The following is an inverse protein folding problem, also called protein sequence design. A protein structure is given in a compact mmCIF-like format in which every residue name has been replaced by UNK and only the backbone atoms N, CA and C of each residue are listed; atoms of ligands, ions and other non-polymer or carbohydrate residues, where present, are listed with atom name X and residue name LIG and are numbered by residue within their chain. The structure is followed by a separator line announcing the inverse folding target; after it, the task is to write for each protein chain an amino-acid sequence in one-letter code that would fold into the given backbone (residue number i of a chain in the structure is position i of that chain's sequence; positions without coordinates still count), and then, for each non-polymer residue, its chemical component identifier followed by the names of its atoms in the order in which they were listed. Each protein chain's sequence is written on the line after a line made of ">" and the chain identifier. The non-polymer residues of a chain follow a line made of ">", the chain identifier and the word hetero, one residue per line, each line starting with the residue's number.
data_IF_806796404393
#
_entry.id   IF_806796404393
#
_cell.length_a   1.000
_cell.length_b   1.000
_cell.length_c   1.000
_cell.angle_alpha   90.00
_cell.angle_beta   90.00
_cell.angle_gamma   90.00
#
_symmetry.space_group_name_H-M   'P 1'
#
loop_
_entity.id
_entity.type
_entity.pdbx_description
1 polymer ?
#
# COMPACT_ATOMS: atom_id res chain seq x y z
N UNK A 1 3.99 13.39 -20.56
CA UNK A 1 3.83 12.13 -20.16
C UNK A 1 4.05 13.20 -18.36
N UNK A 2 3.51 14.29 -18.43
CA UNK A 2 3.54 14.74 -17.03
C UNK A 2 1.93 15.49 -16.13
N UNK A 3 1.60 15.58 -17.79
CA UNK A 3 0.10 16.18 -17.46
C UNK A 3 -1.17 15.39 -17.40
N UNK A 4 -0.87 14.13 -17.19
CA UNK A 4 -2.23 13.30 -16.84
C UNK A 4 -2.42 13.15 -15.51
N UNK A 5 -1.76 13.29 -14.48
CA UNK A 5 -1.63 13.31 -12.83
C UNK A 5 -2.26 14.43 -12.21
N UNK A 6 -2.76 16.01 -13.27
CA UNK A 6 -3.36 16.80 -12.59
C UNK A 6 -4.69 16.59 -12.57
N UNK A 7 -5.38 15.99 -13.42
CA UNK A 7 -6.99 15.99 -13.94
C UNK A 7 -7.55 15.43 -12.54
N UNK A 8 -6.88 14.33 -12.01
CA UNK A 8 -7.33 13.21 -11.07
C UNK A 8 -7.64 14.04 -9.43
N UNK A 9 -7.18 14.45 -8.89
CA UNK A 9 -6.53 15.01 -7.56
C UNK A 9 -7.54 16.09 -7.30
N UNK A 10 -8.75 17.04 -8.49
CA UNK A 10 -9.34 17.84 -7.79
C UNK A 10 -8.58 18.87 -7.36
N UNK A 11 -7.86 19.12 -7.49
CA UNK A 11 -7.23 20.81 -7.01
C UNK A 11 -8.05 22.33 -8.53
N UNK A 12 -8.48 23.04 -7.23
CA UNK A 12 -9.01 23.96 -7.89
C UNK A 12 -8.13 25.02 -8.33
N UNK A 13 -8.66 24.88 -10.05
CA UNK A 13 -7.76 26.15 -10.20
C UNK A 13 -8.31 27.47 -9.64
N UNK A 14 -7.07 28.16 -8.88
CA UNK A 14 -7.30 29.22 -8.44
C UNK A 14 -6.60 30.45 -9.60
N UNK A 15 -7.62 30.81 -10.03
CA UNK A 15 -7.73 32.11 -10.64
C UNK A 15 -8.27 33.10 -9.81
N UNK A 16 -7.47 33.98 -9.91
CA UNK A 16 -7.62 35.48 -9.44
C UNK A 16 -9.11 36.00 -10.17
N UNK A 17 -9.77 36.12 -9.39
CA UNK A 17 -10.45 37.33 -9.44
C UNK A 17 -11.29 37.36 -8.21
N UNK A 18 -11.62 38.72 -7.75
CA UNK A 18 -12.59 38.56 -6.33
C UNK A 18 -13.61 38.61 -6.43
N UNK A 19 -14.26 37.95 -5.51
CA UNK A 19 -16.03 37.96 -4.62
C UNK A 19 -16.76 37.21 -4.22
N UNK A 20 -16.14 36.91 -2.82
CA UNK A 20 -16.47 36.77 -1.68
C UNK A 20 -17.59 35.68 -0.82
N UNK A 21 -17.75 35.21 0.18
CA UNK A 21 -19.03 34.86 1.07
C UNK A 21 -18.09 33.03 1.47
N UNK A 22 -17.23 33.46 2.37
CA UNK A 22 -17.63 32.89 4.19
C UNK A 22 -17.92 31.12 3.76
N UNK A 23 -17.09 30.30 4.66
CA UNK A 23 -17.81 29.61 5.25
C UNK A 23 -16.49 27.85 5.04
N UNK A 24 -15.49 27.69 6.90
CA UNK A 24 -14.89 26.92 6.90
C UNK A 24 -13.36 26.86 6.24
N UNK A 25 -13.05 27.73 6.44
CA UNK A 25 -11.36 27.54 6.84
C UNK A 25 -11.10 26.17 7.80
N UNK A 26 -11.30 24.76 7.54
CA UNK A 26 -10.09 23.70 8.62
C UNK A 26 -8.78 24.21 8.15
N UNK A 27 -8.26 24.74 9.26
CA UNK A 27 -6.62 24.83 9.28
C UNK A 27 -6.33 23.53 9.07
N UNK A 28 -5.88 23.18 7.98
CA UNK A 28 -5.26 22.41 7.45
C UNK A 28 -3.92 22.38 8.14
N UNK A 29 -3.53 21.90 9.38
CA UNK A 29 -2.08 21.98 10.00
C UNK A 29 -1.48 21.09 8.73
N UNK A 30 -0.60 22.41 8.41
CA UNK A 30 0.50 21.97 7.01
C UNK A 30 1.60 21.15 7.90
N UNK A 31 1.56 21.21 8.94
CA UNK A 31 2.89 20.36 9.72
C UNK A 31 2.50 19.17 9.92
N UNK A 32 1.15 18.50 10.24
CA UNK A 32 0.27 17.01 9.90
C UNK A 32 0.45 16.44 8.31
N UNK A 33 0.46 17.38 7.65
CA UNK A 33 0.21 16.95 6.56
C UNK A 33 1.69 16.64 5.91
N UNK A 34 2.60 17.00 6.39
CA UNK A 34 3.83 16.99 5.92
C UNK A 34 4.86 15.61 6.36
N UNK A 35 4.19 15.07 7.41
CA UNK A 35 4.54 14.14 8.26
C UNK A 35 4.41 12.92 7.84
N UNK A 36 2.94 13.02 7.50
CA UNK A 36 2.58 11.93 6.65
C UNK A 36 2.56 11.97 5.38
N UNK A 37 3.26 12.63 4.53
CA UNK A 37 3.66 12.23 3.07
C UNK A 37 4.99 11.60 3.21
N UNK A 38 5.98 12.48 4.17
CA UNK A 38 7.44 12.31 4.26
C UNK A 38 7.82 10.27 4.74
N UNK A 39 6.81 9.76 5.97
CA UNK A 39 6.16 8.44 6.08
C UNK A 39 5.97 7.55 4.78
N UNK A 40 4.62 8.22 4.22
CA UNK A 40 4.51 7.50 2.86
C UNK A 40 5.57 7.24 1.70
N UNK A 41 6.77 8.18 1.74
CA UNK A 41 7.72 7.73 0.70
C UNK A 41 8.75 6.86 1.12
N UNK A 42 8.44 7.43 2.57
CA UNK A 42 9.85 6.08 3.17
C UNK A 42 9.65 5.01 2.57
N UNK A 43 8.05 4.47 2.90
CA UNK A 43 7.47 3.53 2.83
C UNK A 43 7.89 2.55 1.47
N UNK A 44 7.35 3.59 0.33
CA UNK A 44 7.83 3.16 -0.99
C UNK A 44 9.46 2.86 -0.87
N UNK A 45 10.42 4.09 -0.79
CA UNK A 45 11.92 3.53 -0.51
C UNK A 45 11.68 2.22 -0.29
N UNK A 46 11.68 1.70 1.37
CA UNK A 46 11.62 0.93 1.81
C UNK A 46 10.97 -0.60 1.23
N UNK A 47 10.31 -0.11 0.83
CA UNK A 47 9.14 -1.27 -0.09
C UNK A 47 10.11 -2.02 -1.87
N UNK A 48 10.87 -0.67 -2.55
CA UNK A 48 11.64 -0.98 -3.71
C UNK A 48 13.08 -1.52 -3.64
N UNK A 49 13.20 -1.68 -1.90
CA UNK A 49 14.38 -2.42 -1.93
C UNK A 49 14.61 -3.98 -2.30
N UNK A 50 15.58 -4.58 -2.60
CA UNK A 50 15.91 -5.96 -2.57
C UNK A 50 15.60 -6.80 -1.80
N UNK A 51 14.61 -7.81 -1.75
CA UNK A 51 13.88 -9.05 -0.18
C UNK A 51 15.29 -8.79 0.35
N UNK A 52 17.12 -9.24 0.11
CA UNK A 52 17.92 -9.57 0.45
C UNK A 52 19.06 -9.04 -0.21
N UNK A 53 20.34 -8.94 0.27
CA UNK A 53 21.47 -8.09 -0.39
C UNK A 53 21.58 -9.27 -1.58
N UNK A 54 21.53 -8.89 -2.77
CA UNK A 54 21.58 -9.44 -3.93
C UNK A 54 20.78 -9.98 -4.87
N UNK A 55 19.32 -10.11 -4.36
CA UNK A 55 17.90 -10.72 -4.91
C UNK A 55 17.76 -9.48 -5.86
N UNK A 56 18.27 -10.22 -7.27
CA UNK A 56 17.60 -9.40 -8.41
C UNK A 56 16.34 -9.44 -8.71
N UNK A 57 15.81 -10.46 -8.46
CA UNK A 57 14.43 -10.87 -8.87
C UNK A 57 13.48 -10.86 -8.24
N UNK A 58 13.37 -10.13 -7.09
CA UNK A 58 12.30 -9.18 -5.93
C UNK A 58 12.90 -8.61 -5.37
N UNK A 59 12.04 -6.98 -5.17
CA UNK A 59 11.99 -6.06 -4.01
C UNK A 59 10.79 -7.18 -3.33
N UNK A 60 11.11 -6.23 -1.73
CA UNK A 60 10.31 -6.84 -0.53
C UNK A 60 8.53 -6.36 -0.74
N UNK A 61 8.35 -5.84 -1.65
CA UNK A 61 6.93 -5.16 -2.39
C UNK A 61 6.42 -6.22 -2.87
N UNK A 62 7.38 -6.61 -4.11
CA UNK A 62 6.84 -7.72 -5.12
C UNK A 62 7.15 -9.07 -4.84
N UNK A 63 7.84 -9.34 -3.59
CA UNK A 63 7.85 -10.24 -2.73
C UNK A 63 6.65 -10.41 -2.25
N UNK A 64 6.32 -9.76 -0.82
CA UNK A 64 4.39 -9.75 -0.22
C UNK A 64 3.62 -9.53 -1.06
N UNK A 65 3.88 -8.76 -2.39
CA UNK A 65 2.56 -9.24 -3.32
C UNK A 65 1.59 -10.27 -3.83
N UNK A 66 3.40 -11.00 -4.22
CA UNK A 66 3.17 -12.25 -4.55
C UNK A 66 2.59 -13.40 -3.86
N UNK A 67 3.04 -13.31 -2.41
CA UNK A 67 2.78 -14.19 -1.45
C UNK A 67 0.93 -13.91 -0.92
N UNK A 68 0.50 -12.54 -1.22
CA UNK A 68 -0.52 -11.77 -0.94
C UNK A 68 -1.75 -12.45 -1.89
N UNK A 69 -1.16 -12.69 -3.80
CA UNK A 69 -1.81 -13.24 -4.78
C UNK A 69 -1.93 -14.49 -4.40
N UNK A 70 -0.65 -15.20 -3.88
CA UNK A 70 -1.16 -16.89 -4.11
C UNK A 70 -2.07 -17.03 -2.75
N UNK A 71 -1.80 -16.52 -1.93
CA UNK A 71 -3.18 -16.63 -0.96
C UNK A 71 -4.57 -16.39 -1.22
N UNK A 72 -4.71 -15.30 -2.21
CA UNK A 72 -5.79 -14.98 -3.01
C UNK A 72 -6.40 -16.16 -3.64
N UNK A 73 -5.82 -16.36 -4.77
CA UNK A 73 -5.78 -17.45 -5.65
C UNK A 73 -6.10 -19.20 -5.10
N UNK A 74 -5.28 -19.31 -3.88
CA UNK A 74 -5.29 -20.12 -3.13
C UNK A 74 -6.31 -20.45 -2.46
N UNK A 75 -6.87 -19.57 -2.12
CA UNK A 75 -8.31 -19.30 -1.04
C UNK A 75 -7.31 -19.86 0.04
N UNK A 76 -6.24 -19.22 0.73
CA UNK A 76 -5.68 -19.40 1.85
C UNK A 76 -6.45 -18.59 3.16
N UNK A 77 -7.13 -19.25 4.08
CA UNK A 77 -7.40 -18.21 4.87
C UNK A 77 -5.90 -18.31 5.75
N UNK A 78 -6.22 -17.33 6.89
CA UNK A 78 -5.11 -16.37 7.34
C UNK A 78 -4.00 -17.34 8.35
N UNK A 79 -4.95 -18.43 9.05
CA UNK A 79 -4.12 -18.92 9.54
C UNK A 79 -3.00 -20.35 8.91
N UNK A 80 -3.51 -20.47 7.69
CA UNK A 80 -2.96 -21.60 6.54
C UNK A 80 -1.92 -20.29 6.29
N UNK A 81 -2.00 -19.29 5.95
CA UNK A 81 -1.13 -18.34 5.36
C UNK A 81 0.15 -17.77 6.39
N UNK A 82 -0.70 -18.27 7.83
CA UNK A 82 0.35 -17.32 8.66
C UNK A 82 1.63 -18.75 9.21
N UNK A 83 0.92 -19.97 8.82
CA UNK A 83 2.18 -20.79 9.54
C UNK A 83 2.67 -20.72 8.13
N UNK A 84 2.46 -20.70 7.05
CA UNK A 84 3.88 -20.54 5.73
C UNK A 84 4.60 -19.58 5.52
N UNK A 85 3.93 -18.24 6.00
CA UNK A 85 5.29 -17.51 6.52
C UNK A 85 6.18 -17.68 7.49
N UNK A 86 5.82 -18.69 8.49
CA UNK A 86 6.90 -18.98 9.49
C UNK A 86 7.81 -20.16 8.83
N UNK A 87 7.25 -20.89 8.12
CA UNK A 87 8.23 -21.76 7.55
C UNK A 87 8.86 -21.11 6.03
N UNK A 88 8.70 -20.45 6.18
CA UNK A 88 9.65 -19.59 5.08
C UNK A 88 10.29 -18.68 5.89
N UNK A 89 9.96 -17.93 7.42
CA UNK A 89 11.44 -17.22 8.25
C UNK A 89 12.26 -18.50 8.08
N UNK A 90 11.90 -19.64 9.08
CA UNK A 90 12.62 -20.78 9.43
C UNK A 90 13.51 -20.99 8.30
N UNK A 91 13.07 -21.44 7.07
CA UNK A 91 13.99 -21.37 5.70
C UNK A 91 15.10 -20.56 5.61
N UNK A 92 14.48 -19.32 5.49
CA UNK A 92 14.85 -17.89 4.42
C UNK A 92 15.35 -16.92 5.24
N UNK A 93 16.33 -17.14 6.60
CA UNK A 93 15.91 -15.54 7.17
C UNK A 93 16.36 -14.43 6.73
N UNK A 94 17.74 -14.52 6.14
CA UNK A 94 17.93 -13.22 6.01
C UNK A 94 16.95 -12.58 5.18
N UNK A 95 16.33 -13.17 4.20
CA UNK A 95 14.75 -12.55 2.94
C UNK A 95 13.62 -12.36 4.17
N UNK A 96 13.50 -13.02 4.76
CA UNK A 96 11.99 -12.75 5.97
C UNK A 96 12.29 -11.47 6.53
N UNK A 97 13.56 -11.47 7.61
CA UNK A 97 13.51 -10.47 8.66
C UNK A 97 13.16 -9.38 8.31
N UNK A 98 12.78 -8.56 7.28
CA UNK A 98 11.95 -7.25 7.51
C UNK A 98 10.83 -7.35 6.42
N UNK A 99 9.89 -8.81 6.10
CA UNK A 99 8.87 -8.79 6.00
C UNK A 99 7.92 -9.47 6.71
N UNK A 100 6.66 -9.35 6.37
CA UNK A 100 4.97 -8.73 7.86
C UNK A 100 5.36 -10.40 7.96
N UNK A 101 5.21 -10.61 9.48
CA UNK A 101 4.61 -11.90 10.32
C UNK A 101 3.50 -12.49 9.92
N UNK A 102 2.49 -11.81 9.72
CA UNK A 102 0.94 -12.13 9.49
C UNK A 102 0.38 -11.75 8.02
N UNK A 103 -0.57 -12.46 7.56
CA UNK A 103 -1.66 -11.74 6.54
C UNK A 103 -2.18 -10.15 7.34
N UNK A 104 -2.32 -10.31 7.91
CA UNK A 104 -2.58 -8.87 8.42
C UNK A 104 -1.81 -8.08 8.68
N UNK A 105 -0.49 -7.95 9.07
CA UNK A 105 0.47 -7.25 8.58
C UNK A 105 1.09 -6.90 7.16
N UNK A 106 0.72 -8.07 6.04
CA UNK A 106 1.24 -7.82 4.92
C UNK A 106 -0.33 -6.92 4.24
N UNK A 107 -1.10 -7.40 4.47
CA UNK A 107 -2.82 -6.71 4.23
C UNK A 107 -2.74 -5.17 4.34
N UNK A 108 -2.12 -4.85 6.11
CA UNK A 108 -1.83 -3.61 6.30
C UNK A 108 -1.17 -2.76 5.45
N UNK A 109 0.20 -3.07 5.23
CA UNK A 109 1.16 -2.75 4.37
C UNK A 109 0.76 -2.20 2.93
N UNK A 110 0.14 -3.02 2.41
CA UNK A 110 -0.48 -3.04 1.01
C UNK A 110 -1.33 -2.00 1.04
N UNK A 111 -2.19 -2.14 1.88
CA UNK A 111 -3.05 -0.81 2.17
C UNK A 111 -2.67 0.38 2.41
N UNK A 112 -1.95 0.98 3.03
CA UNK A 112 -0.97 1.65 3.35
C UNK A 112 -0.56 2.12 2.00
N UNK A 113 0.17 1.47 1.16
CA UNK A 113 1.03 1.70 -0.20
C UNK A 113 -0.35 2.27 -1.25
N UNK A 114 -1.61 1.91 -0.45
CA UNK A 114 -3.02 2.41 -2.14
C UNK A 114 -3.14 0.99 -2.87
N UNK A 115 -2.13 -0.09 -2.41
CA UNK A 115 -2.25 -1.52 -3.08
C UNK A 115 -3.42 -2.59 -1.96
N UNK A 116 -3.93 -2.01 -1.53
CA UNK A 116 -5.03 -3.03 -0.40
C UNK A 116 -6.14 -3.87 -1.54
N UNK A 117 -6.66 -4.63 -0.76
CA UNK A 117 -7.62 -5.69 -1.48
C UNK A 117 -9.08 -5.02 -1.12
N UNK A 118 -9.83 -4.20 -1.80
CA UNK A 118 -11.26 -3.66 -1.42
C UNK A 118 -12.19 -4.88 -2.18
N UNK A 119 -12.83 -5.68 -1.03
CA UNK A 119 -14.04 -6.53 -1.24
C UNK A 119 -15.07 -5.97 -1.85
N UNK A 120 -15.47 -5.37 -3.19
CA UNK A 120 -16.57 -4.88 -3.92
C UNK A 120 -17.58 -5.97 -4.15
N UNK A 121 -19.00 -5.66 -3.23
CA UNK A 121 -20.19 -6.69 -3.74
C UNK A 121 -20.51 -6.62 -5.14
N UNK A 122 -20.04 -7.36 -5.93
CA UNK A 122 -21.11 -7.11 -6.93
C UNK A 122 -22.49 -7.96 -7.18
N UNK A 123 -23.28 -7.01 -8.08
CA UNK A 123 -24.49 -7.69 -7.94
C UNK A 123 -24.91 -8.98 -8.68
N UNK A 124 -23.36 -9.47 -9.13
CA UNK A 124 -23.32 -10.60 -9.92
C UNK A 124 -22.71 -12.01 -9.00
N UNK A 125 -22.49 -11.67 -8.05
CA UNK A 125 -21.79 -12.74 -7.13
C UNK A 125 -20.26 -12.67 -7.21
N UNK A 126 -20.11 -11.65 -8.26
CA UNK A 126 -18.98 -11.51 -8.75
C UNK A 126 -17.88 -11.16 -7.52
N UNK A 127 -17.37 -11.77 -6.37
CA UNK A 127 -15.95 -10.66 -5.56
C UNK A 127 -14.99 -10.50 -6.45
N UNK A 128 -14.66 -9.00 -6.80
CA UNK A 128 -13.42 -8.60 -7.15
C UNK A 128 -12.31 -8.41 -6.12
N UNK A 129 -11.60 -8.78 -5.55
CA UNK A 129 -10.48 -8.46 -4.96
C UNK A 129 -9.78 -7.61 -5.27
#
# INVERSE_FOLDING_TARGET
>A
MHDLVLDALGVPQIDSTLGGIMGDTTEFDSDQTNVEVEKFYKLIDDSQQELYPGCKNFSKLSFISHLVHIKCLGKLNNKTFDMFLDLLREAFLEAMVNLPKSYYEAEKLMKELGLGYEKYDCPNNCTLY
#
